data_IF_273761005943
#
_entry.id   IF_273761005943
#
_cell.length_a   1.000
_cell.length_b   1.000
_cell.length_c   1.000
_cell.angle_alpha   90.00
_cell.angle_beta   90.00
_cell.angle_gamma   90.00
#
_symmetry.space_group_name_H-M   'P 1'
#
loop_
_entity.id
_entity.type
_entity.pdbx_description
1 polymer ?
#
# COMPACT_ATOMS: atom_id res chain seq x y z
N UNK A 1 15.34 16.68 4.73
CA UNK A 1 15.85 17.15 3.34
C UNK A 1 16.28 16.32 2.76
N UNK A 2 16.19 15.02 2.86
CA UNK A 2 16.23 14.04 1.46
C UNK A 2 15.53 13.84 1.03
N UNK A 3 13.77 13.49 2.51
CA UNK A 3 12.69 13.00 2.04
C UNK A 3 11.87 14.09 1.14
N UNK A 4 12.37 15.17 1.18
CA UNK A 4 11.49 15.99 0.05
C UNK A 4 11.76 16.42 -1.55
N UNK A 5 13.11 16.07 -1.54
CA UNK A 5 14.14 15.73 -2.98
C UNK A 5 13.76 14.60 -3.40
N UNK A 6 13.87 13.92 -2.26
CA UNK A 6 12.83 12.25 -3.03
C UNK A 6 12.18 11.87 -3.57
N UNK A 7 10.97 13.03 -3.12
CA UNK A 7 9.44 12.88 -3.27
C UNK A 7 9.07 13.81 -4.71
N UNK A 8 10.19 13.96 -5.25
CA UNK A 8 9.76 14.34 -6.68
C UNK A 8 10.53 13.34 -7.74
N UNK A 9 10.85 11.79 -7.00
CA UNK A 9 11.37 10.77 -7.56
C UNK A 9 10.30 9.92 -7.82
N UNK A 10 9.47 10.29 -6.54
CA UNK A 10 7.93 9.21 -6.38
C UNK A 10 6.96 9.96 -7.32
N UNK A 11 6.09 9.14 -8.08
CA UNK A 11 4.73 9.09 -8.54
C UNK A 11 4.09 10.01 -7.85
N UNK A 12 3.38 11.22 -8.13
CA UNK A 12 2.15 11.70 -6.91
C UNK A 12 0.86 11.01 -7.72
N UNK A 13 -0.52 10.78 -6.31
CA UNK A 13 -1.52 10.23 -6.71
C UNK A 13 -2.51 11.45 -6.50
N UNK A 14 -3.45 11.31 -7.23
CA UNK A 14 -4.24 12.19 -7.22
C UNK A 14 -5.90 11.39 -6.15
N UNK A 15 -5.26 10.44 -5.82
CA UNK A 15 -6.58 9.48 -5.34
C UNK A 15 -7.08 9.34 -3.62
N UNK A 16 -7.66 9.60 -3.74
CA UNK A 16 -8.47 9.75 -1.93
C UNK A 16 -8.57 8.48 -1.55
N UNK A 17 -7.18 7.64 -1.14
CA UNK A 17 -7.01 6.75 -0.48
C UNK A 17 -5.45 6.03 -0.62
N UNK A 18 -5.06 6.29 -1.76
CA UNK A 18 -3.40 5.87 -1.79
C UNK A 18 -2.43 6.90 -1.22
N UNK A 19 -1.97 6.25 -0.12
CA UNK A 19 -1.08 6.95 0.86
C UNK A 19 0.29 6.60 0.59
N UNK A 20 0.94 7.71 1.11
CA UNK A 20 2.63 7.24 1.22
C UNK A 20 2.95 7.70 2.61
N UNK A 21 3.66 6.61 3.69
CA UNK A 21 4.05 7.20 4.97
C UNK A 21 5.52 7.03 4.82
N UNK A 22 6.06 7.88 5.75
CA UNK A 22 8.02 8.32 5.70
C UNK A 22 8.14 7.74 7.42
N UNK A 23 9.06 7.02 7.29
CA UNK A 23 9.97 6.97 9.03
C UNK A 23 8.99 6.40 9.69
N UNK A 24 7.69 5.82 9.02
CA UNK A 24 6.80 5.07 10.57
C UNK A 24 6.72 3.77 10.64
N UNK A 25 7.25 3.36 11.89
CA UNK A 25 7.05 1.89 12.32
C UNK A 25 5.60 1.39 12.03
N UNK A 26 5.91 -0.05 11.51
CA UNK A 26 4.70 -1.19 11.43
C UNK A 26 4.10 -1.38 12.63
N UNK A 27 3.39 -0.83 13.90
CA UNK A 27 3.70 -0.69 14.90
C UNK A 27 1.95 -1.64 15.22
N UNK A 28 1.10 -1.93 14.18
CA UNK A 28 -0.07 -2.86 13.96
C UNK A 28 0.17 -4.22 13.82
N UNK A 29 1.93 -4.35 13.87
CA UNK A 29 2.49 -6.18 12.97
C UNK A 29 2.85 -6.59 14.26
N UNK A 30 2.66 -8.08 14.30
CA UNK A 30 2.54 -8.92 14.86
C UNK A 30 4.38 -8.88 15.88
N UNK A 31 4.28 -9.31 17.10
CA UNK A 31 6.38 -8.72 17.61
C UNK A 31 6.92 -10.41 17.00
N UNK A 32 5.76 -11.37 17.15
CA UNK A 32 6.53 -12.93 17.24
C UNK A 32 5.63 -13.87 16.08
N UNK A 33 5.70 -12.89 15.24
CA UNK A 33 5.78 -13.78 13.39
C UNK A 33 7.41 -14.10 12.79
N UNK A 34 7.87 -15.30 13.27
CA UNK A 34 8.48 -16.39 12.29
C UNK A 34 10.02 -15.72 12.00
N UNK A 35 9.90 -14.93 10.71
CA UNK A 35 10.58 -13.44 10.28
C UNK A 35 11.23 -12.58 11.20
N UNK A 36 10.52 -12.15 12.39
CA UNK A 36 10.76 -11.19 13.19
C UNK A 36 11.59 -11.53 14.11
N UNK A 37 11.21 -12.67 15.31
CA UNK A 37 11.98 -13.27 16.13
C UNK A 37 12.42 -12.22 17.58
N UNK A 38 10.64 -11.66 17.77
CA UNK A 38 10.90 -10.40 18.62
C UNK A 38 12.05 -9.11 18.32
N UNK A 39 12.30 -9.11 17.27
CA UNK A 39 12.85 -7.84 16.74
C UNK A 39 11.38 -6.85 16.62
N UNK A 40 12.11 -5.29 17.03
CA UNK A 40 10.94 -4.27 16.94
C UNK A 40 10.59 -4.39 15.29
N UNK A 41 9.25 -3.86 15.14
CA UNK A 41 8.65 -3.85 14.34
C UNK A 41 9.06 -2.79 12.83
N UNK A 42 9.72 -3.43 11.62
CA UNK A 42 10.39 -2.93 10.53
C UNK A 42 9.50 -0.95 10.76
N UNK A 43 10.85 -0.49 10.28
CA UNK A 43 9.94 0.82 10.09
C UNK A 43 11.36 1.35 8.88
N UNK A 44 10.26 1.03 7.57
CA UNK A 44 11.23 1.73 6.39
C UNK A 44 11.09 2.79 6.49
N UNK A 45 12.02 3.83 5.47
CA UNK A 45 11.95 5.19 5.62
C UNK A 45 11.09 5.74 4.49
N UNK A 46 10.14 4.63 3.56
CA UNK A 46 8.81 5.13 2.89
C UNK A 46 8.48 4.15 2.81
N UNK A 47 6.59 3.61 2.82
CA UNK A 47 5.88 2.93 2.28
C UNK A 47 4.90 3.31 1.03
N UNK A 48 4.38 2.70 0.82
CA UNK A 48 2.89 3.23 0.32
C UNK A 48 1.71 2.00 0.08
N UNK A 49 0.53 2.57 0.21
CA UNK A 49 -0.64 1.57 0.29
C UNK A 49 -1.70 2.32 0.07
N UNK A 50 -2.97 1.51 0.02
CA UNK A 50 -4.27 2.02 0.38
C UNK A 50 -4.23 2.20 2.17
N UNK A 51 -5.60 3.54 2.56
CA UNK A 51 -5.93 3.37 3.36
C UNK A 51 -6.81 2.42 4.08
N UNK A 52 -7.03 2.12 5.42
CA UNK A 52 -7.67 0.98 5.79
C UNK A 52 -9.43 1.22 5.55
N UNK A 53 -10.21 2.64 5.36
CA UNK A 53 -10.94 3.06 4.77
C UNK A 53 -11.43 2.86 3.48
N UNK A 54 -10.49 2.14 2.71
CA UNK A 54 -10.97 2.01 1.09
C UNK A 54 -11.33 0.59 1.49
N UNK A 55 -10.89 -0.36 2.58
CA UNK A 55 -11.64 -1.78 2.44
C UNK A 55 -13.30 -1.90 2.84
N UNK A 56 -13.84 -0.94 3.30
CA UNK A 56 -14.98 -0.26 3.53
C UNK A 56 -16.46 -1.33 3.01
N UNK A 57 -16.90 -1.89 3.09
CA UNK A 57 -17.80 -2.56 4.43
C UNK A 57 -16.92 -3.85 5.03
N UNK A 58 -15.64 -4.12 4.30
CA UNK A 58 -15.26 -5.20 4.78
C UNK A 58 -14.25 -4.86 6.19
N UNK A 59 -13.89 -5.08 7.10
CA UNK A 59 -13.17 -4.91 8.39
C UNK A 59 -12.05 -5.72 8.38
N UNK A 60 -11.32 -5.19 7.82
CA UNK A 60 -10.08 -5.51 7.58
C UNK A 60 -8.71 -6.01 8.46
N UNK A 61 -8.77 -5.12 9.65
CA UNK A 61 -8.29 -5.47 10.66
C UNK A 61 -8.79 -6.47 12.06
N UNK A 62 -10.03 -6.90 11.34
CA UNK A 62 -10.83 -7.79 12.31
C UNK A 62 -10.17 -9.09 11.77
N UNK A 63 -9.82 -9.17 10.44
CA UNK A 63 -9.99 -10.72 9.20
C UNK A 63 -9.09 -11.12 9.14
N UNK A 64 -7.51 -9.56 8.92
CA UNK A 64 -6.61 -10.38 8.21
C UNK A 64 -5.18 -9.63 9.40
N UNK A 65 -5.20 -10.96 10.11
CA UNK A 65 -3.97 -10.47 10.93
C UNK A 65 -2.67 -9.45 10.51
N UNK A 66 -2.46 -8.44 11.16
CA UNK A 66 -1.19 -7.35 10.82
C UNK A 66 -1.85 -6.43 9.40
N UNK A 67 -2.55 -6.92 8.73
CA UNK A 67 -3.39 -5.92 7.90
C UNK A 67 -3.00 -4.47 7.88
N UNK A 68 -3.31 -3.97 8.87
CA UNK A 68 -3.26 -2.44 9.33
C UNK A 68 -2.01 -2.06 9.84
N UNK A 69 -0.97 -1.13 9.58
CA UNK A 69 0.60 -1.66 9.63
C UNK A 69 0.27 -0.34 10.89
N UNK A 70 -0.51 0.64 11.30
CA UNK A 70 -0.33 1.61 11.90
C UNK A 70 -1.41 1.34 13.26
N UNK A 71 -1.39 0.80 14.24
CA UNK A 71 -2.38 0.75 15.29
C UNK A 71 -2.72 1.94 15.67
N UNK A 72 -4.29 1.71 15.38
CA UNK A 72 -5.24 3.02 16.52
C UNK A 72 -4.97 4.20 15.22
N UNK A 73 -4.76 4.12 14.29
CA UNK A 73 -4.86 5.34 13.05
C UNK A 73 -6.02 4.38 11.99
N UNK A 74 -6.81 5.60 11.62
CA UNK A 74 -7.64 5.23 10.91
C UNK A 74 -7.01 5.54 9.74
N UNK A 75 -6.03 6.51 9.31
CA UNK A 75 -5.27 6.88 8.45
C UNK A 75 -4.18 5.77 7.68
N UNK A 76 -4.05 4.57 8.38
CA UNK A 76 -3.00 3.63 8.55
C UNK A 76 -3.32 3.27 7.22
N UNK A 77 -1.89 2.60 6.71
CA UNK A 77 -2.02 2.13 5.72
C UNK A 77 -1.82 0.76 5.52
N UNK A 78 -3.08 -0.01 4.83
CA UNK A 78 -3.20 -1.60 4.89
C UNK A 78 -3.04 -2.19 3.65
N UNK A 79 -2.25 -3.72 3.58
CA UNK A 79 -1.51 -4.48 2.91
C UNK A 79 -1.26 -3.32 1.66
N UNK A 80 0.28 -3.05 2.37
CA UNK A 80 1.10 -1.93 1.39
C UNK A 80 1.72 -2.73 0.31
N UNK A 81 2.17 -2.99 -0.61
CA UNK A 81 2.84 -3.93 -1.40
C UNK A 81 4.54 -3.42 -1.77
N UNK A 82 4.79 -1.92 -1.87
CA UNK A 82 5.97 -1.39 -2.17
C UNK A 82 6.16 -0.65 -0.47
N UNK A 83 7.72 -0.91 -0.26
CA UNK A 83 8.91 0.07 0.65
C UNK A 83 9.49 0.61 0.16
N UNK A 84 10.78 1.21 0.64
CA UNK A 84 11.49 1.79 0.43
C UNK A 84 12.91 1.70 1.74
N UNK A 85 13.97 2.29 1.18
CA UNK A 85 14.80 2.58 2.05
C UNK A 85 16.48 3.56 1.46
N UNK A 86 16.13 4.52 2.38
CA UNK A 86 16.98 5.59 1.83
C UNK A 86 18.18 6.14 2.90
N UNK A 87 18.95 5.17 2.18
CA UNK A 87 20.67 5.89 3.01
C UNK A 87 21.05 7.38 2.34
N UNK A 88 21.93 8.07 3.32
CA UNK A 88 22.81 8.96 2.57
C UNK A 88 23.41 8.50 1.59
N UNK A 89 24.06 10.20 0.78
CA UNK A 89 25.39 9.35 0.02
C UNK A 89 26.52 8.80 0.38
N UNK A 90 26.77 7.84 -0.17
CA UNK A 90 27.99 6.58 0.41
C UNK A 90 27.66 5.95 1.70
N UNK A 91 26.69 6.07 2.44
CA UNK A 91 26.23 5.27 3.65
C UNK A 91 26.00 4.20 2.97
N UNK A 92 26.03 3.17 4.41
CA UNK A 92 26.32 1.60 3.92
C UNK A 92 24.90 1.06 3.34
N UNK A 93 25.47 0.49 1.93
CA UNK A 93 24.12 0.11 1.31
C UNK A 93 24.18 -1.50 1.62
N UNK A 94 24.72 -1.82 2.63
CA UNK A 94 24.84 -3.30 2.98
C UNK A 94 23.45 -3.77 4.12
N UNK A 95 23.51 -2.69 5.30
CA UNK A 95 22.37 -2.24 6.12
C UNK A 95 20.84 -1.71 5.53
N UNK A 96 20.93 -0.96 4.31
CA UNK A 96 19.81 -0.96 3.43
C UNK A 96 19.40 -1.93 3.12
N UNK A 97 19.97 -3.06 2.32
CA UNK A 97 19.38 -4.54 1.87
C UNK A 97 18.92 -5.02 3.05
N UNK A 98 19.48 -5.23 4.06
CA UNK A 98 19.19 -6.12 5.26
C UNK A 98 17.87 -5.36 5.88
N UNK A 99 17.32 -4.20 5.97
CA UNK A 99 16.06 -3.53 6.26
C UNK A 99 15.23 -3.72 5.15
N UNK A 100 15.45 -3.24 4.13
CA UNK A 100 14.58 -3.61 3.00
C UNK A 100 14.31 -5.04 3.14
N UNK A 101 15.15 -6.10 3.25
CA UNK A 101 14.67 -7.17 3.55
C UNK A 101 13.94 -7.72 4.49
N UNK A 102 13.86 -7.20 5.50
CA UNK A 102 12.69 -7.31 7.00
C UNK A 102 11.19 -6.54 6.59
N UNK A 103 11.74 -5.33 6.07
CA UNK A 103 10.58 -4.44 5.59
C UNK A 103 9.77 -5.41 4.59
N UNK A 104 10.28 -5.95 3.44
CA UNK A 104 10.39 -6.80 2.68
C UNK A 104 9.24 -8.23 2.86
N UNK A 105 9.80 -9.16 4.09
CA UNK A 105 9.39 -10.15 4.71
C UNK A 105 7.73 -9.79 5.79
N UNK A 106 7.97 -8.12 6.32
CA UNK A 106 6.28 -7.74 6.98
C UNK A 106 5.62 -8.09 5.57
N UNK A 107 5.70 -7.53 4.30
CA UNK A 107 4.41 -6.79 3.41
C UNK A 107 4.27 -8.65 2.66
N UNK A 108 5.34 -9.02 2.28
CA UNK A 108 4.71 -10.76 1.97
C UNK A 108 3.92 -11.49 3.32
N UNK A 109 4.25 -11.72 4.45
CA UNK A 109 3.81 -11.97 5.52
C UNK A 109 1.87 -11.47 5.54
N UNK A 110 1.79 -10.32 6.03
CA UNK A 110 0.69 -9.73 5.92
C UNK A 110 -0.42 -9.76 4.54
N UNK A 111 0.39 -9.95 2.91
CA UNK A 111 -0.41 -10.48 1.71
C UNK A 111 -0.72 -11.77 2.07
N UNK A 112 0.10 -13.17 2.55
CA UNK A 112 0.01 -13.99 2.55
C UNK A 112 -1.04 -14.32 4.00
N UNK A 113 -1.22 -12.87 4.79
CA UNK A 113 -2.77 -13.83 5.33
C UNK A 113 -3.91 -12.91 4.66
N UNK A 114 -3.81 -12.18 3.88
CA UNK A 114 -5.02 -11.70 2.96
C UNK A 114 -5.45 -12.61 2.22
N UNK A 115 -4.39 -13.55 1.72
CA UNK A 115 -4.87 -14.75 0.51
C UNK A 115 -4.86 -15.77 1.39
N UNK A 116 -4.24 -15.96 2.53
CA UNK A 116 -5.22 -17.02 3.39
C UNK A 116 -6.83 -17.25 3.97
N UNK A 117 -6.71 -15.72 3.98
CA UNK A 117 -8.53 -15.64 4.05
C UNK A 117 -9.68 -15.32 2.90
N UNK A 118 -8.76 -15.34 1.82
CA UNK A 118 -9.52 -15.66 -0.05
C UNK A 118 -9.23 -17.09 0.06
N UNK A 119 -9.03 -17.82 1.05
CA UNK A 119 -8.38 -19.41 0.02
C UNK A 119 -7.70 -19.44 -0.78
N UNK A 120 -6.89 -18.75 -1.36
CA UNK A 120 -5.94 -18.55 -2.27
C UNK A 120 -4.56 -18.12 -2.38
N UNK A 121 -3.63 -19.02 -1.89
CA UNK A 121 -2.58 -18.79 -1.38
C UNK A 121 -1.52 -18.52 -2.13
N UNK A 122 -0.55 -17.68 -2.87
CA UNK A 122 0.51 -17.86 -3.61
C UNK A 122 1.02 -19.01 -4.17
N UNK A 123 1.44 -19.20 -4.76
CA UNK A 123 2.25 -20.58 -5.42
C UNK A 123 3.59 -20.12 -4.56
N UNK A 124 4.28 -20.90 -4.29
CA UNK A 124 5.67 -20.68 -3.82
C UNK A 124 6.41 -20.31 -4.84
N UNK A 125 7.43 -18.67 -4.67
CA UNK A 125 8.28 -17.85 -5.64
C UNK A 125 7.69 -17.27 -6.28
N UNK A 126 6.26 -16.99 -6.26
CA UNK A 126 5.42 -16.34 -6.39
C UNK A 126 5.60 -14.65 -5.59
N UNK A 127 6.01 -13.20 -6.43
CA UNK A 127 6.88 -12.58 -5.83
C UNK A 127 5.46 -10.95 -6.81
N UNK A 128 5.06 -10.64 -5.86
CA UNK A 128 4.14 -9.24 -5.99
C UNK A 128 4.14 -7.97 -5.13
N UNK A 129 5.33 -8.17 -3.75
CA UNK A 129 6.02 -7.63 -2.98
C UNK A 129 7.24 -7.17 -3.38
N UNK A 130 7.19 -5.91 -3.25
CA UNK A 130 8.69 -4.87 -4.00
C UNK A 130 9.17 -4.18 -2.93
N UNK A 131 10.92 -3.67 -2.90
CA UNK A 131 11.27 -2.80 -2.15
C UNK A 131 11.99 -2.70 -3.20
N UNK A 132 12.82 -1.18 -2.73
CA UNK A 132 13.93 -0.36 -3.09
C UNK A 132 14.69 -0.17 -2.24
N UNK A 133 16.27 0.24 -2.20
CA UNK A 133 17.07 0.71 -1.43
C UNK A 133 17.94 1.66 -1.83
N UNK A 134 17.94 2.75 -2.05
CA UNK A 134 19.22 3.82 -2.32
C UNK A 134 19.73 4.58 -1.50
N UNK A 135 21.68 4.83 -2.19
CA UNK A 135 22.21 6.25 -1.28
C UNK A 135 22.11 7.46 -2.03
N UNK A 136 21.19 7.64 -3.06
CA UNK A 136 21.29 8.74 -4.05
C UNK A 136 22.25 8.69 -4.91
N UNK A 137 22.75 7.45 -5.55
CA UNK A 137 23.77 7.48 -6.42
C UNK A 137 23.26 5.84 -6.95
N UNK A 138 22.92 4.91 -6.32
CA UNK A 138 22.35 3.19 -6.93
C UNK A 138 21.15 3.44 -6.31
N UNK A 139 20.33 2.66 -6.99
CA UNK A 139 18.87 2.15 -6.78
C UNK A 139 19.03 0.77 -7.41
N UNK A 140 18.58 0.15 -6.05
CA UNK A 140 18.27 -1.31 -6.29
C UNK A 140 16.89 -1.82 -6.37
N UNK A 141 16.11 -2.67 -7.05
CA UNK A 141 14.90 -3.34 -6.62
C UNK A 141 15.03 -4.49 -6.49
N UNK A 142 14.18 -4.97 -5.58
CA UNK A 142 13.73 -5.80 -5.22
C UNK A 142 12.87 -6.82 -5.23
N UNK A 143 12.32 -7.85 -5.41
CA UNK A 143 10.87 -8.70 -5.46
C UNK A 143 11.17 -9.90 -3.77
N UNK A 144 10.13 -10.06 -3.70
CA UNK A 144 10.05 -10.57 -2.05
C UNK A 144 9.05 -11.88 -1.92
N UNK A 145 9.19 -12.27 -1.88
CA UNK A 145 8.31 -14.02 -2.06
C UNK A 145 8.66 -15.12 -0.54
N UNK A 146 7.63 -15.38 -0.28
CA UNK A 146 7.96 -16.79 0.85
C UNK A 146 7.76 -18.09 0.25
N UNK A 147 8.54 -19.18 1.08
CA UNK A 147 8.65 -20.21 0.43
C UNK A 147 8.94 -21.49 1.40
N UNK A 148 8.11 -22.37 1.54
CA UNK A 148 8.49 -23.55 2.88
C UNK A 148 9.94 -23.99 2.62
N UNK A 149 10.71 -24.18 3.77
CA UNK A 149 11.93 -24.78 3.82
C UNK A 149 12.08 -26.35 3.97
N UNK A 150 13.05 -26.38 2.39
CA UNK A 150 12.92 -27.88 2.52
C UNK A 150 13.05 -29.22 3.26
N UNK A 151 13.91 -28.27 4.71
CA UNK A 151 14.21 -29.24 5.75
C UNK A 151 13.21 -29.32 6.45
N UNK A 152 12.58 -28.36 6.47
CA UNK A 152 11.49 -28.96 7.85
C UNK A 152 9.95 -27.95 7.67
N UNK A 153 10.29 -27.42 6.52
CA UNK A 153 8.14 -26.83 6.12
C UNK A 153 8.36 -25.29 6.58
N UNK A 154 9.13 -25.38 7.44
CA UNK A 154 8.85 -23.89 8.20
C UNK A 154 8.90 -22.58 7.07
N UNK A 155 8.30 -21.67 6.90
CA UNK A 155 8.13 -20.47 6.13
C UNK A 155 9.61 -19.43 6.06
N UNK A 156 10.47 -20.19 5.23
CA UNK A 156 11.41 -19.15 4.48
C UNK A 156 11.14 -17.92 3.79
N UNK A 157 11.51 -16.34 4.02
CA UNK A 157 11.35 -15.29 3.37
C UNK A 157 12.77 -15.21 2.54
N UNK A 158 11.87 -14.24 1.29
CA UNK A 158 13.62 -14.31 0.19
C UNK A 158 13.43 -13.28 -0.44
N UNK A 159 14.27 -12.34 -0.28
CA UNK A 159 14.87 -11.40 -1.18
C UNK A 159 15.49 -11.55 -2.50
N UNK A 160 15.15 -10.94 -3.84
CA UNK A 160 15.96 -10.90 -5.13
C UNK A 160 15.83 -9.93 -5.61
N UNK A 161 17.07 -9.34 -5.56
CA UNK A 161 17.84 -8.25 -6.83
C UNK A 161 17.17 -8.73 -8.05
N UNK A 162 16.24 -8.18 -9.04
CA UNK A 162 15.81 -8.43 -10.22
C UNK A 162 16.17 -7.04 -11.30
N UNK A 163 16.51 -5.89 -10.35
CA UNK A 163 17.16 -4.97 -10.99
C UNK A 163 17.64 -3.79 -10.66
N UNK A 164 18.46 -2.77 -11.17
CA UNK A 164 19.67 -1.27 -10.19
C UNK A 164 19.90 -0.86 -11.41
N UNK A 165 19.90 0.57 -10.88
CA UNK A 165 20.74 1.45 -11.81
C UNK A 165 20.91 2.83 -11.10
N UNK A 166 22.45 2.99 -11.83
CA UNK A 166 22.83 4.53 -10.94
C UNK A 166 22.42 5.83 -11.67
N UNK A 167 21.48 6.05 -10.95
CA UNK A 167 21.20 7.82 -11.23
C UNK A 167 21.79 8.28 -11.39
N UNK A 168 23.18 8.82 -11.30
CA UNK A 168 24.62 9.78 -11.44
C UNK A 168 25.14 9.58 -12.47
N UNK A 169 25.91 8.10 -13.11
CA UNK A 169 26.49 7.88 -13.89
C UNK A 169 25.95 8.13 -15.31
N UNK A 170 25.03 8.12 -15.72
CA UNK A 170 24.54 8.45 -17.12
C UNK A 170 23.05 9.05 -16.93
N UNK A 171 22.80 9.97 -17.90
CA UNK A 171 21.61 10.43 -18.12
C UNK A 171 20.04 8.97 -18.02
N UNK A 172 20.91 8.19 -18.95
CA UNK A 172 19.82 6.40 -19.52
C UNK A 172 19.47 6.03 -17.72
N UNK A 173 20.92 5.69 -17.35
CA UNK A 173 20.74 5.14 -16.01
C UNK A 173 19.97 6.43 -14.71
N UNK A 174 20.12 7.79 -15.10
CA UNK A 174 18.56 8.31 -14.81
C UNK A 174 17.20 8.05 -14.89
N UNK A 175 16.83 8.10 -15.69
CA UNK A 175 15.74 7.76 -16.79
C UNK A 175 15.14 6.43 -16.24
N UNK A 176 16.31 5.84 -16.05
CA UNK A 176 16.02 3.81 -15.60
C UNK A 176 15.18 3.89 -14.45
N UNK A 177 16.14 4.58 -13.54
CA UNK A 177 16.34 4.64 -12.18
C UNK A 177 14.71 5.31 -11.76
N UNK A 178 14.44 6.36 -12.28
CA UNK A 178 13.22 7.08 -12.25
C UNK A 178 12.02 6.65 -12.80
N UNK A 179 12.02 5.77 -14.15
CA UNK A 179 11.08 5.23 -14.50
C UNK A 179 10.71 3.84 -13.72
N UNK A 180 11.88 3.31 -13.04
CA UNK A 180 11.67 2.03 -12.27
C UNK A 180 10.88 2.17 -11.08
N UNK A 181 11.24 3.46 -10.08
CA UNK A 181 10.55 4.02 -8.91
C UNK A 181 8.81 3.55 -9.23
N UNK A 182 8.86 4.82 -10.55
CA UNK A 182 7.15 4.85 -10.78
C UNK A 182 6.62 4.03 -11.54
N UNK A 183 6.87 2.74 -12.36
CA UNK A 183 6.76 1.73 -12.82
C UNK A 183 6.23 0.46 -11.36
N UNK A 184 7.14 0.34 -10.74
CA UNK A 184 6.90 0.10 -9.21
C UNK A 184 5.89 0.28 -8.11
N UNK A 185 5.71 1.80 -7.83
CA UNK A 185 4.30 2.28 -7.48
C UNK A 185 3.25 1.88 -8.17
N UNK A 186 3.17 2.06 -9.64
CA UNK A 186 2.28 1.79 -10.10
C UNK A 186 1.89 0.22 -10.06
N UNK A 187 2.39 -0.40 -10.49
CA UNK A 187 2.32 -1.75 -9.90
C UNK A 187 1.93 -2.36 -8.75
N UNK A 188 2.76 -1.85 -7.83
CA UNK A 188 1.81 -2.03 -6.13
C UNK A 188 0.79 -1.71 -5.77
N UNK A 189 0.54 -0.10 -6.65
CA UNK A 189 -1.32 0.37 -6.34
C UNK A 189 -1.90 -0.70 -6.78
N UNK A 190 -1.50 -1.54 -8.42
CA UNK A 190 -3.19 -1.90 -9.16
C UNK A 190 -2.80 -3.48 -8.57
N UNK A 191 -1.54 -3.81 -8.11
CA UNK A 191 -1.43 -5.18 -7.03
C UNK A 191 -2.39 -5.16 -5.66
N UNK A 192 -2.29 -3.86 -4.88
CA UNK A 192 -3.52 -3.35 -3.46
C UNK A 192 -4.39 -3.40 -4.09
N UNK A 193 -4.97 -2.79 -4.72
CA UNK A 193 -6.53 -2.18 -5.38
C UNK A 193 -7.02 -3.41 -5.75
N UNK A 194 -6.14 -4.68 -6.56
CA UNK A 194 -7.20 -5.98 -7.05
C UNK A 194 -6.85 -6.81 -5.79
N UNK A 195 -6.29 -7.16 -4.99
CA UNK A 195 -6.17 -7.44 -3.43
C UNK A 195 -7.25 -6.82 -2.82
N UNK A 196 -7.78 -5.35 -2.30
CA UNK A 196 -8.80 -4.85 -1.29
C UNK A 196 -10.02 -5.58 -2.87
N UNK A 197 -10.61 -5.24 -3.39
CA UNK A 197 -11.38 -5.97 -4.47
C UNK A 197 -11.54 -7.05 -4.45
N UNK A 198 -10.47 -8.35 -4.40
CA UNK A 198 -11.00 -9.62 -3.81
C UNK A 198 -11.05 -10.04 -2.49
N UNK A 199 -10.75 -8.99 -1.77
CA UNK A 199 -11.23 -8.79 -0.29
C UNK A 199 -13.07 -8.39 0.29
N UNK A 200 -12.68 -7.66 -0.52
CA UNK A 200 -14.37 -7.21 -0.31
C UNK A 200 -15.64 -7.92 -0.97
N UNK A 201 -15.03 -8.51 -2.12
CA UNK A 201 -16.13 -9.25 -2.93
C UNK A 201 -16.48 -10.45 -2.35
N UNK A 202 -15.22 -11.10 -1.38
CA UNK A 202 -15.34 -12.38 -0.83
C UNK A 202 -16.19 -12.25 0.49
N UNK A 203 -15.81 -10.96 0.74
CA UNK A 203 -16.89 -10.90 2.26
C UNK A 203 -18.31 -10.72 1.98
N UNK A 204 -18.62 -9.95 0.45
CA UNK A 204 -20.44 -9.82 0.06
C UNK A 204 -20.37 -11.09 0.15
N UNK A 205 -19.98 -11.82 -0.64
CA UNK A 205 -20.31 -13.42 -1.32
C UNK A 205 -20.73 -14.41 0.41
N UNK A 206 -19.44 -14.14 1.23
CA UNK A 206 -19.65 -15.04 2.61
C UNK A 206 -20.97 -14.27 3.36
N UNK A 207 -20.95 -13.19 3.35
CA UNK A 207 -22.95 -12.08 4.22
C UNK A 207 -23.87 -12.72 3.26
N UNK A 208 -23.59 -12.66 2.17
CA UNK A 208 -24.90 -12.59 1.12
C UNK A 208 -25.22 -14.54 1.12
N UNK A 209 -24.45 -15.28 1.31
CA UNK A 209 -24.75 -16.68 1.80
C UNK A 209 -25.08 -17.00 2.93
N UNK A 210 -24.83 -15.98 4.11
CA UNK A 210 -25.63 -16.32 5.62
C UNK A 210 -27.37 -15.36 5.19
N UNK A 211 -28.01 -16.26 4.30
CA UNK A 211 -29.40 -16.05 4.81
C UNK A 211 -29.96 -16.28 6.63
N UNK A 212 -30.70 -15.58 7.20
CA UNK A 212 -31.00 -15.72 8.64
C UNK A 212 -31.76 -16.64 7.85
N UNK A 213 -31.79 -17.82 8.80
CA UNK A 213 -32.26 -18.97 8.64
C UNK A 213 -33.62 -18.39 9.22
N UNK A 214 -34.89 -18.50 8.72
CA UNK A 214 -36.39 -17.60 8.93
C UNK A 214 -36.41 -17.98 9.42
N UNK A 215 -36.23 -17.45 11.19
CA UNK A 215 -36.89 -17.64 12.38
C UNK A 215 -38.33 -17.00 12.10
N UNK A 216 -39.32 -18.62 12.56
CA UNK A 216 -40.63 -18.69 12.39
C UNK A 216 -41.32 -18.79 11.31
N UNK A 217 -41.22 -20.02 11.15
CA UNK A 217 -42.67 -20.56 10.03
C UNK A 217 -43.69 -20.42 11.04
N UNK A 218 -44.97 -19.54 10.89
CA UNK A 218 -46.07 -20.00 11.63
C UNK A 218 -46.58 -21.36 11.47
N UNK A 219 -46.97 -21.57 12.39
CA UNK A 219 -47.91 -23.13 12.15
C UNK A 219 -49.01 -22.69 11.67
N UNK A 220 -50.14 -23.59 10.79
CA UNK A 220 -51.24 -23.21 10.19
C UNK A 220 -52.16 -22.94 11.59
N UNK A 221 -52.86 -21.80 11.69
CA UNK A 221 -53.86 -21.45 12.71
C UNK A 221 -54.69 -21.35 11.50
N UNK A 222 -55.96 -22.47 12.22
CA UNK A 222 -57.12 -21.70 11.12
C UNK A 222 -57.98 -21.15 11.53
N UNK A 223 -58.79 -20.70 10.56
CA UNK A 223 -60.18 -20.49 10.77
C UNK A 223 -60.35 -18.47 11.20
N UNK A 224 -60.68 -17.77 10.61
CA UNK A 224 -61.63 -16.49 10.94
C UNK A 224 -61.93 -15.36 9.94
N UNK A 225 -62.62 -15.87 9.40
CA UNK A 225 -63.68 -14.58 8.52
C UNK A 225 -63.42 -13.39 9.05
N UNK A 226 -63.22 -12.33 8.38
CA UNK A 226 -64.34 -11.03 8.27
C UNK A 226 -63.57 -9.60 8.06
N UNK A 227 -63.55 -8.54 7.06
CA UNK A 227 -64.31 -7.26 6.58
C UNK A 227 -63.31 -6.53 6.25
N UNK A 228 -63.19 -5.62 5.36
CA UNK A 228 -63.32 -4.53 4.49
C UNK A 228 -63.78 -3.40 5.53
N UNK A 229 -62.86 -2.17 5.42
CA UNK A 229 -63.79 -1.11 5.72
C UNK A 229 -61.83 -0.22 5.23
N UNK A 230 -62.52 1.05 4.38
CA UNK A 230 -61.58 2.08 3.42
C UNK A 230 -60.94 2.64 4.32
N UNK A 231 -59.77 3.44 3.69
CA UNK A 231 -59.56 4.80 3.92
C UNK A 231 -58.38 5.38 5.16
N UNK A 232 -57.48 5.66 4.87
CA UNK A 232 -57.29 7.54 4.49
C UNK A 232 -55.80 7.68 4.36
N UNK A 233 -55.64 9.06 3.72
CA UNK A 233 -54.47 9.57 2.55
C UNK A 233 -53.40 9.84 3.81
N UNK A 234 -51.88 9.67 3.82
CA UNK A 234 -51.04 10.19 3.89
C UNK A 234 -50.05 10.52 3.61
N UNK A 235 -49.79 11.81 3.31
CA UNK A 235 -48.16 12.41 2.15
C UNK A 235 -47.20 12.32 3.40
N UNK A 236 -46.27 11.54 2.37
CA UNK A 236 -44.82 11.77 3.07
C UNK A 236 -43.71 11.68 1.92
N UNK A 237 -43.62 12.96 2.17
CA UNK A 237 -41.91 13.50 0.78
C UNK A 237 -40.91 12.16 1.43
N UNK A 238 -40.34 11.81 0.22
CA UNK A 238 -38.70 11.21 0.99
C UNK A 238 -37.89 11.48 -0.41
N UNK A 239 -36.92 12.31 0.19
CA UNK A 239 -35.92 12.69 -0.86
C UNK A 239 -34.93 11.46 -1.68
N UNK A 240 -34.84 12.34 -2.97
CA UNK A 240 -34.42 11.32 -4.26
C UNK A 240 -32.70 11.11 -3.55
N UNK A 241 -32.55 9.31 -3.53
CA UNK A 241 -31.19 8.93 -3.62
C UNK A 241 -30.59 9.70 -4.62
N UNK A 242 -29.35 9.76 -3.68
CA UNK A 242 -27.56 10.21 -4.71
C UNK A 242 -27.29 8.95 -4.44
N UNK A 243 -27.41 8.18 -5.67
CA UNK A 243 -26.80 6.97 -6.01
C UNK A 243 -25.27 7.32 -6.02
N UNK A 244 -24.26 7.58 -5.02
CA UNK A 244 -22.89 7.32 -5.30
C UNK A 244 -22.11 6.21 -6.06
N UNK A 245 -21.93 6.49 -7.54
CA UNK A 245 -21.82 5.70 -8.24
C UNK A 245 -20.03 5.87 -8.23
N UNK A 246 -19.53 4.86 -7.05
CA UNK A 246 -18.06 4.49 -6.83
C UNK A 246 -17.53 4.12 -8.33
N UNK A 247 -16.51 4.58 -8.42
CA UNK A 247 -15.71 4.37 -10.45
C UNK A 247 -14.73 3.36 -9.72
N UNK A 248 -15.09 2.02 -10.34
CA UNK A 248 -14.14 0.79 -10.32
C UNK A 248 -12.82 1.23 -10.98
N UNK A 249 -11.82 0.87 -10.25
CA UNK A 249 -10.68 1.33 -10.62
C UNK A 249 -10.87 0.14 -11.79
N UNK A 250 -10.25 0.61 -13.06
CA UNK A 250 -10.73 0.02 -14.51
C UNK A 250 -9.17 -1.02 -14.36
N UNK A 251 -9.60 -2.24 -14.74
CA UNK A 251 -8.54 -3.17 -14.69
C UNK A 251 -7.31 -2.83 -16.06
N UNK A 252 -6.49 -3.05 -15.95
CA UNK A 252 -5.74 -3.05 -16.99
C UNK A 252 -5.65 -3.64 -17.80
N UNK A 253 -6.00 -3.91 -19.11
CA UNK A 253 -6.09 -5.30 -20.29
C UNK A 253 -4.53 -6.34 -19.83
N UNK A 254 -5.31 -7.68 -19.88
CA UNK A 254 -4.37 -8.77 -19.45
C UNK A 254 -2.98 -8.13 -20.86
N UNK A 255 -2.03 -8.35 -20.49
CA UNK A 255 -0.82 -8.50 -20.94
C UNK A 255 -0.89 -9.94 -21.77
N UNK A 256 -0.71 -9.99 -23.53
CA UNK A 256 -1.23 -10.85 -24.14
C UNK A 256 0.42 -11.71 -24.33
N UNK A 257 0.93 -12.78 -23.94
CA UNK A 257 2.12 -13.39 -23.71
C UNK A 257 2.55 -13.79 -25.13
N UNK A 258 3.13 -13.16 -25.98
CA UNK A 258 3.69 -13.14 -27.37
C UNK A 258 5.22 -13.87 -26.98
N UNK A 259 5.49 -15.60 -27.24
CA UNK A 259 6.47 -16.39 -27.80
C UNK A 259 7.47 -15.36 -28.22
N UNK A 260 8.59 -15.62 -27.10
CA UNK A 260 9.84 -15.55 -27.99
C UNK A 260 10.52 -16.02 -29.00
N UNK A 261 10.50 -15.70 -30.31
CA UNK A 261 11.34 -16.71 -31.27
C UNK A 261 12.72 -16.62 -31.30
N UNK A 262 13.80 -17.37 -30.98
CA UNK A 262 14.69 -17.04 -31.54
C UNK A 262 15.34 -17.04 -32.97
N UNK A 263 16.40 -16.09 -32.81
CA UNK A 263 16.53 -15.80 -34.31
C UNK A 263 18.32 -15.48 -34.21
N UNK A 264 19.35 -16.06 -34.44
CA UNK A 264 20.95 -16.02 -34.29
C UNK A 264 21.55 -15.13 -35.11
N UNK A 265 22.72 -14.88 -34.46
CA UNK A 265 23.83 -14.95 -34.80
C UNK A 265 23.98 -13.75 -36.06
N UNK A 266 24.89 -12.62 -36.05
CA UNK A 266 26.09 -12.19 -36.17
C UNK A 266 27.11 -11.87 -36.01
N UNK A 267 28.34 -11.93 -36.32
CA UNK A 267 29.64 -11.52 -35.10
C UNK A 267 30.28 -10.34 -36.11
N UNK A 268 30.61 -9.15 -35.72
CA UNK A 268 31.46 -8.44 -35.78
C UNK A 268 32.38 -7.84 -34.82
N UNK A 269 33.31 -8.14 -34.32
CA UNK A 269 34.73 -7.39 -34.42
C UNK A 269 35.36 -5.89 -34.47
N UNK A 270 35.57 -5.44 -33.75
CA UNK A 270 36.20 -3.98 -33.80
C UNK A 270 36.74 -3.48 -32.29
N UNK A 271 38.31 -3.99 -31.79
CA UNK A 271 39.01 -2.62 -31.70
C UNK A 271 38.51 -1.92 -30.70
N UNK A 272 39.74 -1.45 -29.66
CA UNK A 272 40.06 -0.35 -28.58
C UNK A 272 40.60 0.76 -29.41
N UNK A 273 40.59 1.67 -28.84
CA UNK A 273 41.21 2.86 -29.30
C UNK A 273 42.03 3.23 -27.44
N UNK A 274 43.56 2.76 -27.60
CA UNK A 274 44.47 3.35 -26.55
C UNK A 274 44.79 4.52 -27.17
N UNK A 275 45.10 5.91 -26.31
CA UNK A 275 45.94 6.78 -26.13
C UNK A 275 45.77 7.72 -25.43
N UNK A 276 46.41 8.00 -24.12
CA UNK A 276 47.52 9.63 -23.49
C UNK A 276 46.36 10.65 -23.45
N UNK A 277 46.33 11.00 -22.29
CA UNK A 277 46.55 12.34 -21.22
C UNK A 277 47.12 13.31 -21.98
N UNK A 278 46.67 14.53 -21.77
CA UNK A 278 47.23 15.91 -21.54
C UNK A 278 46.20 16.91 -20.46
N UNK A 279 46.84 17.25 -19.19
CA UNK A 279 47.07 18.30 -18.10
C UNK A 279 46.26 19.54 -19.30
N UNK A 280 45.24 20.52 -18.24
CA UNK A 280 44.93 21.66 -19.03
C UNK A 280 44.31 22.44 -17.91
N UNK A 281 44.86 23.30 -17.24
CA UNK A 281 44.57 23.98 -16.09
C UNK A 281 43.74 25.24 -16.45
N UNK A 282 42.76 25.60 -15.58
CA UNK A 282 42.56 27.44 -15.46
C UNK A 282 41.14 27.93 -15.56
N UNK A 283 40.61 28.57 -14.69
CA UNK A 283 39.93 29.51 -14.94
C UNK A 283 38.52 29.67 -14.35
N UNK A 284 39.15 30.21 -13.13
CA UNK A 284 37.49 31.04 -12.04
C UNK A 284 36.40 31.79 -12.93
N UNK A 285 35.96 31.86 -12.35
CA UNK A 285 34.61 32.96 -12.19
C UNK A 285 33.22 32.78 -11.25
N UNK A 286 33.96 34.16 -10.36
CA UNK A 286 33.00 34.21 -9.41
C UNK A 286 31.82 35.13 -10.15
N UNK A 287 30.72 34.71 -9.68
CA UNK A 287 29.49 36.08 -9.77
C UNK A 287 28.68 35.77 -8.59
N UNK A 288 28.61 36.88 -7.65
CA UNK A 288 27.27 36.75 -6.71
C UNK A 288 26.49 37.86 -7.26
N UNK A 289 25.39 38.02 -6.33
CA UNK A 289 24.25 38.88 -5.88
C UNK A 289 22.55 38.12 -6.53
N UNK A 290 21.73 38.25 -5.90
CA UNK A 290 21.21 39.36 -4.45
C UNK A 290 19.71 38.64 -4.91
N UNK A 291 19.37 39.14 -3.41
CA UNK A 291 17.83 38.46 -2.73
C UNK A 291 17.05 39.33 -3.42
N UNK A 292 15.69 38.92 -3.72
CA UNK A 292 14.44 39.96 -3.25
C UNK A 292 13.62 38.87 -2.41
N UNK A 293 12.76 39.28 -1.70
CA UNK A 293 11.44 39.10 -0.75
C UNK A 293 9.97 38.95 -1.18
N UNK A 294 9.53 38.43 -1.18
CA UNK A 294 8.00 38.85 -0.83
C UNK A 294 7.36 37.60 -0.03
N UNK A 295 6.37 37.81 1.24
CA UNK A 295 5.37 36.66 1.71
C UNK A 295 4.44 37.42 0.84
N UNK A 296 3.49 36.30 0.90
CA UNK A 296 1.84 36.10 1.14
C UNK A 296 0.98 34.36 1.84
N UNK A 297 0.46 34.84 2.75
CA UNK A 297 -0.05 34.05 3.30
C UNK A 297 -1.68 33.40 2.82
N UNK A 298 -1.73 32.47 2.40
CA UNK A 298 -2.98 31.68 1.68
C UNK A 298 -3.12 30.75 2.69
N UNK A 299 -3.80 30.75 3.71
CA UNK A 299 -4.39 30.05 4.20
C UNK A 299 -5.83 29.38 3.50
N UNK A 300 -5.93 28.58 3.25
CA UNK A 300 -6.88 27.66 2.99
C UNK A 300 -7.21 26.58 4.21
N UNK A 301 -8.58 27.26 4.86
CA UNK A 301 -9.12 26.10 5.43
C UNK A 301 -9.68 24.55 4.70
N UNK A 302 -8.60 23.96 4.70
CA UNK A 302 -9.39 22.19 4.62
C UNK A 302 -10.47 21.81 5.38
N UNK A 303 -11.50 21.70 5.13
CA UNK A 303 -12.46 21.12 6.21
C UNK A 303 -12.71 19.75 6.14
N UNK A 304 -11.82 19.38 6.86
CA UNK A 304 -11.66 18.00 7.07
C UNK A 304 -12.87 17.32 7.16
N UNK A 305 -12.81 16.32 5.93
CA UNK A 305 -13.77 15.01 5.89
C UNK A 305 -13.49 13.99 6.90
N UNK A 306 -12.88 14.32 7.68
CA UNK A 306 -11.89 12.87 8.71
C UNK A 306 -12.71 12.11 9.53
N UNK A 307 -14.47 12.45 9.85
CA UNK A 307 -15.04 11.78 10.56
C UNK A 307 -16.23 10.73 10.55
N UNK A 308 -16.01 9.90 9.48
CA UNK A 308 -16.88 8.87 9.15
C UNK A 308 -16.58 7.82 10.06
N UNK A 309 -15.12 7.43 10.27
CA UNK A 309 -14.96 6.24 10.79
C UNK A 309 -14.85 6.15 12.31
N UNK A 310 -14.31 7.65 13.25
CA UNK A 310 -14.12 7.83 14.54
C UNK A 310 -15.24 8.69 14.53
N UNK A 311 -15.95 8.66 15.94
CA UNK A 311 -16.88 9.21 16.08
C UNK A 311 -16.90 10.28 17.64
N UNK A 312 -16.77 11.46 17.66
CA UNK A 312 -16.52 11.86 18.46
C UNK A 312 -17.58 11.67 20.07
N UNK A 313 -17.13 11.63 21.08
CA UNK A 313 -18.55 11.94 22.39
C UNK A 313 -18.35 12.92 22.69
N UNK A 314 -19.94 13.54 22.99
CA UNK A 314 -20.23 14.76 22.93
C UNK A 314 -19.80 15.10 24.53
N UNK A 315 -19.85 14.20 25.41
CA UNK A 315 -19.60 14.17 26.70
C UNK A 315 -18.21 14.28 27.39
N UNK A 316 -17.40 13.54 26.61
CA UNK A 316 -16.34 13.35 26.96
C UNK A 316 -14.96 14.14 26.13
N UNK A 317 -15.50 14.35 24.74
CA UNK A 317 -14.39 14.69 24.05
C UNK A 317 -13.17 13.54 23.47
N UNK A 318 -13.81 12.31 23.50
CA UNK A 318 -12.75 11.32 23.10
C UNK A 318 -13.44 11.02 21.83
N UNK A 319 -12.62 10.43 21.14
CA UNK A 319 -12.58 9.50 19.89
C UNK A 319 -13.15 7.95 20.19
N UNK A 320 -14.29 7.59 19.65
CA UNK A 320 -14.41 6.21 19.85
C UNK A 320 -14.86 5.48 18.21
N UNK A 321 -15.31 4.09 18.10
CA UNK A 321 -15.26 3.54 16.88
C UNK A 321 -16.69 2.62 17.16
N UNK A 322 -17.97 2.20 16.80
CA UNK A 322 -18.54 1.45 16.77
C UNK A 322 -18.45 0.01 16.03
N UNK A 323 -18.61 -0.61 16.14
CA UNK A 323 -18.35 -1.99 15.98
C UNK A 323 -19.31 -2.51 15.38
N UNK A 324 -19.29 -3.25 14.76
CA UNK A 324 -20.57 -4.47 14.10
C UNK A 324 -21.29 -4.90 15.07
N UNK A 325 -20.80 -5.39 15.77
CA UNK A 325 -21.26 -6.56 16.68
C UNK A 325 -21.47 -5.59 17.97
N UNK A 326 -21.67 -4.45 17.84
CA UNK A 326 -21.68 -3.35 19.21
C UNK A 326 -20.64 -2.88 20.37
N UNK A 327 -19.77 -3.36 20.05
CA UNK A 327 -18.54 -3.21 20.52
C UNK A 327 -18.19 -1.32 20.63
N UNK A 328 -17.76 -0.57 22.24
CA UNK A 328 -17.00 0.65 21.44
C UNK A 328 -15.45 0.36 21.76
N UNK A 329 -14.83 0.55 20.91
CA UNK A 329 -13.51 1.14 20.92
C UNK A 329 -12.92 2.74 21.10
N UNK A 330 -12.26 2.69 21.99
CA UNK A 330 -12.08 4.11 22.23
C UNK A 330 -10.25 4.46 21.66
N UNK A 331 -10.29 5.30 21.33
CA UNK A 331 -8.99 6.14 20.70
C UNK A 331 -8.49 6.12 21.43
N UNK A 332 -6.95 5.66 21.84
CA UNK A 332 -6.02 5.87 23.24
C UNK A 332 -5.17 6.98 23.15
N UNK A 333 -5.83 8.19 24.00
CA UNK A 333 -4.66 9.39 24.16
C UNK A 333 -3.12 8.87 23.91
N UNK A 334 -2.14 9.71 22.76
CA UNK A 334 -0.95 9.32 23.25
C UNK A 334 -0.59 9.93 24.65
N UNK A 335 0.15 9.48 25.38
CA UNK A 335 0.45 9.82 26.42
C UNK A 335 1.54 11.08 26.14
N UNK A 336 1.41 12.30 25.73
CA UNK A 336 2.25 13.20 25.17
C UNK A 336 3.06 14.05 26.37
#
# INVERSE_FOLDING_TARGET
MVVEVSGRLLKEYDDDGYKRAFNQAFTGFPNDVGFNNGLSAPQPDFAEGLEMQQFDPFPVDENVTGAVLYKDSPDSLTLPHLAGEWKGRGKDMIEARLQSAYAGAALVYVRNQALSYLGKPDPPGYAEVTTFTTDGTNLNFFAHYAAPSEDNGTLKYHQYQYASANVKDTYQGHKDGYKGIRNEQDYSRDQSCALRDQLKEHWKQRRGGLQPMAEGAPLPGAGGTSKETNGDKGEGEDEADHEVVQQPCQPAPAASSQSLRASSSVSSKSLSPTTDYVSGSGGRHKRKASSTSASSHGSSRQKNRENSYWQRDAESGFLFHRHSDGRITWAKEDDG
#
